data_IF_299596121130
#
_entry.id   IF_299596121130
#
_cell.length_a   1.000
_cell.length_b   1.000
_cell.length_c   1.000
_cell.angle_alpha   90.00
_cell.angle_beta   90.00
_cell.angle_gamma   90.00
#
_symmetry.space_group_name_H-M   'P 1'
#
loop_
_entity.id
_entity.type
_entity.pdbx_description
1 polymer ?
#
# COMPACT_ATOMS: atom_id res chain seq x y z
N UNK A 1 -23.16 -5.04 -8.01
CA UNK A 1 -22.73 -6.58 -8.59
C UNK A 1 -24.15 -7.53 -7.83
N UNK A 2 -24.21 -7.79 -6.46
CA UNK A 2 -25.14 -8.87 -6.39
C UNK A 2 -26.38 -9.38 -7.50
N UNK A 3 -26.92 -7.96 -7.73
CA UNK A 3 -28.54 -7.36 -8.14
C UNK A 3 -28.10 -7.80 -9.64
N UNK A 4 -26.94 -7.37 -10.32
CA UNK A 4 -26.66 -7.42 -11.17
C UNK A 4 -26.22 -8.93 -12.07
N UNK A 5 -25.47 -9.88 -11.29
CA UNK A 5 -25.59 -11.03 -11.40
C UNK A 5 -27.18 -12.06 -11.74
N UNK A 6 -28.21 -11.41 -10.62
CA UNK A 6 -29.31 -12.17 -10.24
C UNK A 6 -30.19 -11.34 -11.77
N UNK A 7 -29.89 -10.70 -12.68
CA UNK A 7 -30.02 -10.37 -13.63
C UNK A 7 -31.02 -8.70 -13.67
N UNK A 8 -30.71 -8.22 -12.81
CA UNK A 8 -31.36 -6.45 -12.60
C UNK A 8 -30.34 -5.85 -13.89
N UNK A 9 -31.16 -5.23 -14.87
CA UNK A 9 -30.39 -4.70 -15.84
C UNK A 9 -31.73 -4.80 -16.90
N UNK A 10 -31.58 -4.99 -18.21
CA UNK A 10 -32.28 -5.09 -19.34
C UNK A 10 -33.11 -6.39 -19.07
N UNK A 11 -34.54 -6.25 -19.47
CA UNK A 11 -34.99 -7.23 -19.49
C UNK A 11 -34.69 -8.76 -19.88
N UNK A 12 -33.54 -8.58 -20.92
CA UNK A 12 -33.01 -9.42 -21.96
C UNK A 12 -31.67 -10.56 -21.35
N UNK A 13 -31.06 -9.83 -20.30
CA UNK A 13 -30.12 -10.25 -19.51
C UNK A 13 -30.32 -11.45 -18.67
N UNK A 14 -30.40 -13.08 -19.07
CA UNK A 14 -30.46 -14.01 -18.30
C UNK A 14 -29.43 -13.79 -17.44
N UNK A 15 -29.75 -14.38 -16.14
CA UNK A 15 -28.85 -14.14 -15.13
C UNK A 15 -27.71 -14.87 -15.47
N UNK A 16 -26.20 -14.58 -14.71
CA UNK A 16 -24.73 -14.86 -15.22
C UNK A 16 -24.84 -16.04 -14.24
N UNK A 17 -25.31 -16.05 -12.86
CA UNK A 17 -24.91 -16.93 -12.08
C UNK A 17 -23.96 -17.63 -11.61
N UNK A 18 -23.19 -18.30 -11.74
CA UNK A 18 -21.98 -18.89 -12.02
C UNK A 18 -21.43 -19.24 -13.39
N UNK A 19 -21.83 -18.72 -14.34
CA UNK A 19 -21.52 -19.15 -15.81
C UNK A 19 -19.63 -18.85 -16.02
N UNK A 20 -19.53 -17.94 -15.42
CA UNK A 20 -17.92 -17.21 -15.86
C UNK A 20 -17.34 -18.18 -14.50
N UNK A 21 -17.44 -18.93 -13.94
CA UNK A 21 -16.73 -19.54 -12.71
C UNK A 21 -16.95 -20.94 -13.08
N UNK A 22 -17.14 -21.29 -13.27
CA UNK A 22 -17.36 -23.40 -14.08
C UNK A 22 -15.65 -24.06 -13.81
N UNK A 23 -14.82 -22.64 -14.35
CA UNK A 23 -12.90 -23.01 -14.43
C UNK A 23 -12.55 -21.91 -13.32
N UNK A 24 -12.29 -22.24 -12.60
CA UNK A 24 -12.05 -21.43 -11.42
C UNK A 24 -10.63 -21.29 -11.31
N UNK A 25 -9.63 -22.32 -12.18
CA UNK A 25 -8.31 -22.48 -12.85
C UNK A 25 -8.00 -22.17 -14.23
N UNK A 26 -8.93 -21.67 -14.52
CA UNK A 26 -8.32 -20.78 -15.86
C UNK A 26 -7.36 -19.53 -15.73
N UNK A 27 -6.32 -19.33 -16.36
CA UNK A 27 -5.50 -18.76 -16.28
C UNK A 27 -4.50 -18.34 -17.87
N UNK A 28 -4.03 -17.23 -18.15
CA UNK A 28 -3.90 -16.62 -19.22
C UNK A 28 -2.92 -17.54 -19.89
N UNK A 29 -2.79 -18.12 -20.51
CA UNK A 29 -1.88 -19.00 -21.03
C UNK A 29 -0.45 -17.81 -22.19
N UNK A 30 -0.24 -17.15 -22.23
CA UNK A 30 0.07 -16.22 -22.91
C UNK A 30 0.94 -15.46 -21.55
N UNK A 31 0.76 -14.92 -20.78
CA UNK A 31 1.49 -14.88 -19.99
C UNK A 31 2.20 -15.59 -18.98
N UNK A 32 1.35 -16.89 -18.24
CA UNK A 32 2.06 -17.67 -17.55
C UNK A 32 2.16 -18.85 -18.21
N UNK A 33 3.17 -20.07 -17.46
CA UNK A 33 3.35 -21.38 -18.02
C UNK A 33 2.26 -22.72 -17.34
N UNK A 34 1.76 -21.39 -16.34
CA UNK A 34 1.06 -22.85 -15.38
C UNK A 34 0.01 -22.37 -14.48
N UNK A 35 -0.66 -22.36 -13.71
CA UNK A 35 -2.12 -21.95 -12.76
C UNK A 35 -0.87 -21.43 -11.31
N UNK A 36 0.26 -21.69 -11.14
CA UNK A 36 0.98 -21.50 -9.70
C UNK A 36 1.50 -20.11 -10.04
N UNK A 37 2.20 -20.15 -11.37
CA UNK A 37 3.03 -19.16 -12.22
C UNK A 37 1.63 -17.94 -11.73
N UNK A 38 0.61 -17.89 -12.47
CA UNK A 38 -0.36 -16.78 -12.76
C UNK A 38 -1.12 -16.64 -10.95
N UNK A 39 -1.00 -17.63 -10.53
CA UNK A 39 -1.31 -17.49 -8.97
C UNK A 39 -0.13 -16.13 -8.14
N UNK A 40 1.63 -16.95 -8.58
CA UNK A 40 2.43 -16.34 -7.99
C UNK A 40 1.88 -13.99 -8.44
N UNK A 41 1.84 -14.33 -9.47
CA UNK A 41 2.31 -12.80 -10.24
C UNK A 41 0.80 -11.73 -9.81
N UNK A 42 -0.45 -12.93 -9.83
CA UNK A 42 -1.60 -12.17 -8.89
C UNK A 42 -1.53 -11.56 -7.56
N UNK A 43 -0.34 -12.46 -6.73
CA UNK A 43 -0.32 -12.18 -5.64
C UNK A 43 0.74 -10.88 -5.52
N UNK A 44 1.57 -10.63 -6.43
CA UNK A 44 2.28 -9.34 -6.46
C UNK A 44 1.69 -8.24 -7.14
N UNK A 45 0.79 -8.32 -8.08
CA UNK A 45 -0.44 -7.25 -8.31
C UNK A 45 -0.84 -7.00 -7.30
N UNK A 46 -1.83 -7.82 -6.80
CA UNK A 46 -2.93 -7.74 -5.69
C UNK A 46 -2.10 -7.09 -4.46
N UNK A 47 -0.55 -6.81 -4.19
CA UNK A 47 0.08 -6.55 -2.76
C UNK A 47 -0.48 -4.79 -3.16
N UNK A 48 -0.18 -4.22 -4.07
CA UNK A 48 -0.40 -2.86 -3.77
C UNK A 48 -1.86 -2.25 -3.47
N UNK A 49 -3.07 -3.02 -3.21
CA UNK A 49 -4.48 -2.66 -2.71
C UNK A 49 -3.94 -2.99 -1.51
N UNK A 50 -2.96 -3.73 -0.91
CA UNK A 50 -2.98 -3.66 0.80
C UNK A 50 -1.63 -2.70 1.42
N UNK A 51 -1.58 -2.00 0.42
CA UNK A 51 -0.56 -0.48 0.65
C UNK A 51 -1.36 0.55 1.30
N UNK A 52 -0.82 1.14 3.02
CA UNK A 52 -1.58 1.71 3.35
C UNK A 52 -2.27 1.63 4.82
N UNK A 53 -1.92 0.52 4.89
CA UNK A 53 -2.66 0.49 6.60
C UNK A 53 -1.71 0.79 7.45
N UNK A 54 -0.68 1.54 7.10
CA UNK A 54 0.04 1.75 8.45
C UNK A 54 -0.14 3.10 8.33
N UNK A 55 -0.43 4.03 7.47
CA UNK A 55 -0.77 5.37 7.56
C UNK A 55 -2.25 5.75 8.33
N UNK A 56 -3.43 4.83 8.62
CA UNK A 56 -4.35 5.31 9.17
C UNK A 56 -3.75 4.90 11.00
N UNK A 57 -2.97 4.25 10.99
CA UNK A 57 -2.21 3.83 12.48
C UNK A 57 -1.72 5.18 12.77
N UNK A 58 -0.53 5.96 11.38
CA UNK A 58 0.08 6.49 11.77
C UNK A 58 -0.42 8.33 12.07
N UNK A 59 -2.05 8.74 11.57
CA UNK A 59 -2.77 9.50 11.67
C UNK A 59 -3.40 9.25 12.70
N UNK A 60 -4.29 8.32 13.26
CA UNK A 60 -4.55 8.05 14.75
C UNK A 60 -3.35 8.62 15.78
N UNK A 61 -2.12 7.86 15.82
CA UNK A 61 -1.40 8.40 16.53
C UNK A 61 -0.92 10.02 16.54
N UNK A 62 -1.19 10.61 15.11
CA UNK A 62 -1.22 12.18 15.38
C UNK A 62 -2.54 12.90 16.16
N UNK A 63 -3.79 12.03 16.12
CA UNK A 63 -4.97 12.63 16.66
C UNK A 63 -4.96 13.38 17.79
N UNK A 64 -5.07 14.57 18.32
CA UNK A 64 -4.89 15.37 19.43
C UNK A 64 -6.24 14.78 20.31
N UNK A 65 -6.54 14.09 21.07
CA UNK A 65 -8.12 13.95 22.02
C UNK A 65 -8.27 15.32 22.64
N UNK A 66 -9.52 15.20 22.78
CA UNK A 66 -9.79 16.60 22.96
C UNK A 66 -9.75 15.82 24.85
N UNK A 67 -9.37 17.10 25.87
CA UNK A 67 -9.25 16.99 27.21
C UNK A 67 -10.21 16.90 27.70
N UNK A 68 -10.80 15.65 28.71
CA UNK A 68 -12.12 15.94 29.48
C UNK A 68 -11.64 16.73 29.90
N UNK A 69 -12.46 17.92 29.97
CA UNK A 69 -12.91 18.95 30.88
C UNK A 69 -13.91 18.15 32.21
N UNK A 70 -13.66 16.84 32.67
CA UNK A 70 -14.42 16.37 34.25
C UNK A 70 -13.95 16.81 34.99
N UNK A 71 -14.50 17.67 35.69
CA UNK A 71 -14.17 17.69 37.29
C UNK A 71 -13.06 19.12 37.74
N UNK A 72 -12.86 20.05 37.39
CA UNK A 72 -12.58 21.29 37.93
C UNK A 72 -13.45 21.33 39.37
N UNK A 73 -13.09 20.19 40.19
CA UNK A 73 -13.84 20.55 41.43
C UNK A 73 -13.17 19.75 42.71
N UNK A 74 -12.20 20.70 43.55
CA UNK A 74 -11.71 20.03 44.81
C UNK A 74 -10.06 19.62 43.93
N UNK A 75 -9.02 20.24 44.98
CA UNK A 75 -7.76 19.80 44.81
C UNK A 75 -7.51 19.13 45.87
N UNK A 76 -7.25 17.96 45.57
CA UNK A 76 -5.88 17.34 45.85
C UNK A 76 -5.13 16.56 45.34
N UNK A 77 -3.61 16.45 45.48
CA UNK A 77 -2.60 15.48 45.01
C UNK A 77 -2.61 14.67 43.70
N UNK A 78 -1.71 14.90 42.66
CA UNK A 78 -0.84 13.56 42.00
C UNK A 78 -1.78 14.38 40.30
N UNK A 79 -0.70 14.47 39.67
CA UNK A 79 -0.48 14.78 38.40
C UNK A 79 -0.23 14.07 37.41
N UNK A 80 -0.27 12.48 37.79
CA UNK A 80 -0.02 11.74 37.44
C UNK A 80 -1.13 10.54 36.74
N UNK A 81 -2.26 10.52 37.25
CA UNK A 81 -2.95 9.50 36.54
C UNK A 81 -3.16 10.38 34.73
N UNK A 82 -4.20 11.35 35.02
CA UNK A 82 -4.51 11.87 33.59
C UNK A 82 -3.92 11.88 32.80
N UNK A 83 -2.54 12.09 32.49
CA UNK A 83 -1.56 11.41 31.54
C UNK A 83 -1.65 9.50 31.28
N UNK A 84 -1.29 9.32 32.40
CA UNK A 84 -1.59 7.85 32.03
C UNK A 84 -2.51 7.41 31.17
N UNK A 85 -4.53 7.67 31.52
CA UNK A 85 -5.36 7.48 30.52
C UNK A 85 -5.33 7.93 29.45
N UNK A 86 -4.81 9.18 28.80
CA UNK A 86 -4.38 9.79 27.40
C UNK A 86 -3.73 8.87 26.92
N UNK A 87 -2.47 8.39 27.55
CA UNK A 87 -1.79 7.24 26.77
C UNK A 87 -2.19 6.18 26.55
N UNK A 88 -3.06 5.54 27.42
CA UNK A 88 -3.85 4.37 27.39
C UNK A 88 -5.02 4.63 26.45
N UNK A 89 -5.71 5.85 26.09
CA UNK A 89 -7.16 5.81 24.88
C UNK A 89 -6.34 5.80 23.82
N UNK A 90 -4.56 6.71 23.26
CA UNK A 90 -4.26 6.68 22.17
C UNK A 90 -3.83 5.39 21.77
N UNK A 91 -3.28 4.27 23.01
CA UNK A 91 -2.85 2.92 22.28
C UNK A 91 -3.84 1.59 22.22
N UNK A 92 -5.42 2.16 22.62
CA UNK A 92 -6.24 1.27 22.50
C UNK A 92 -6.72 1.51 20.84
N UNK A 93 -6.74 3.21 20.74
CA UNK A 93 -7.42 3.32 19.51
C UNK A 93 -6.55 3.10 18.24
N UNK A 94 -5.32 3.36 18.30
CA UNK A 94 -4.17 2.87 17.23
C UNK A 94 -4.36 1.07 17.07
N UNK A 95 -4.43 0.13 18.22
CA UNK A 95 -4.78 -1.25 17.97
C UNK A 95 -5.72 -1.15 17.12
N UNK A 96 -6.88 -0.79 17.59
CA UNK A 96 -8.39 -0.55 16.68
C UNK A 96 -8.20 -0.48 15.89
N UNK A 97 -7.25 0.91 15.42
CA UNK A 97 -7.50 0.77 13.98
C UNK A 97 -6.47 -0.07 13.09
N UNK A 98 -5.22 -0.42 13.53
CA UNK A 98 -4.35 -1.23 13.05
C UNK A 98 -5.11 -2.85 12.93
N UNK A 99 -5.74 -3.31 13.41
CA UNK A 99 -6.38 -4.64 13.41
C UNK A 99 -7.94 -4.42 12.69
N UNK A 100 -8.60 -3.79 13.02
CA UNK A 100 -9.85 -4.00 12.14
C UNK A 100 -9.69 -3.26 10.79
N UNK A 101 -9.28 -2.20 10.58
CA UNK A 101 -8.89 -2.00 9.13
C UNK A 101 -9.01 -3.02 8.26
N UNK A 102 -7.50 -3.28 8.48
CA UNK A 102 -6.73 -4.28 7.37
C UNK A 102 -7.97 -5.46 7.66
N UNK A 103 -8.65 -5.98 8.28
CA UNK A 103 -9.00 -7.63 8.20
C UNK A 103 -10.56 -6.26 7.61
N UNK A 104 -11.24 -5.59 7.82
CA UNK A 104 -12.31 -5.13 6.85
C UNK A 104 -12.47 -4.94 5.52
N UNK A 105 -10.66 -4.63 5.62
CA UNK A 105 -10.44 -4.25 3.89
C UNK A 105 -10.05 -5.25 3.17
N UNK A 106 -9.58 -6.26 3.81
CA UNK A 106 -9.37 -7.73 3.35
C UNK A 106 -10.71 -8.53 2.93
N UNK A 107 -11.44 -8.22 3.87
CA UNK A 107 -12.75 -8.83 3.27
C UNK A 107 -13.60 -8.41 2.32
N UNK A 108 -13.56 -7.05 2.33
CA UNK A 108 -14.04 -5.90 0.99
C UNK A 108 -13.46 -6.48 -0.16
N UNK A 109 -12.20 -6.64 -0.16
CA UNK A 109 -11.40 -7.11 -1.43
C UNK A 109 -11.55 -8.33 -1.46
N UNK A 110 -11.62 -9.19 -1.06
CA UNK A 110 -12.32 -10.91 -1.28
C UNK A 110 -13.44 -10.67 -2.12
N UNK A 111 -14.62 -10.14 -1.21
CA UNK A 111 -15.80 -10.17 -1.43
C UNK A 111 -16.19 -9.54 -3.05
N UNK A 112 -15.25 -8.18 -2.84
CA UNK A 112 -15.19 -7.52 -4.40
C UNK A 112 -15.03 -7.98 -5.37
N UNK A 113 -13.42 -8.94 -5.28
CA UNK A 113 -12.86 -9.75 -6.15
C UNK A 113 -13.59 -10.74 -6.83
N UNK A 114 -14.42 -11.55 -5.72
CA UNK A 114 -15.37 -13.25 -6.02
C UNK A 114 -16.29 -12.17 -6.84
N UNK A 115 -17.38 -11.32 -6.43
CA UNK A 115 -18.46 -10.55 -6.90
C UNK A 115 -17.87 -10.23 -8.16
N UNK A 116 -16.86 -9.66 -8.47
CA UNK A 116 -16.32 -9.31 -9.87
C UNK A 116 -16.28 -9.82 -11.02
N UNK A 117 -15.92 -11.02 -10.33
CA UNK A 117 -15.74 -12.59 -11.47
C UNK A 117 -16.80 -13.08 -11.46
N UNK A 118 -17.92 -13.22 -11.12
CA UNK A 118 -19.08 -13.77 -11.64
C UNK A 118 -19.85 -12.96 -12.54
N UNK A 119 -19.72 -11.81 -12.27
CA UNK A 119 -20.13 -11.01 -13.63
C UNK A 119 -19.58 -10.58 -14.59
N UNK A 120 -18.65 -10.81 -14.58
CA UNK A 120 -17.67 -9.91 -15.94
C UNK A 120 -16.75 -11.65 -16.85
N UNK A 121 -16.96 -11.24 -17.54
CA UNK A 121 -15.91 -12.50 -18.24
C UNK A 121 -14.46 -12.04 -18.74
N UNK A 122 -13.92 -12.92 -18.52
CA UNK A 122 -12.23 -13.11 -18.19
C UNK A 122 -11.57 -12.87 -19.84
N UNK A 123 -12.25 -13.23 -20.59
CA UNK A 123 -11.96 -12.75 -22.08
C UNK A 123 -12.14 -11.18 -22.55
N UNK A 124 -12.52 -10.84 -21.86
CA UNK A 124 -13.32 -9.28 -21.98
C UNK A 124 -12.21 -8.12 -22.90
N UNK A 125 -11.78 -7.81 -23.86
CA UNK A 125 -10.69 -6.99 -24.19
C UNK A 125 -10.76 -5.39 -23.12
N UNK A 126 -12.04 -5.44 -22.54
CA UNK A 126 -12.00 -3.94 -21.85
C UNK A 126 -11.10 -3.85 -20.64
N UNK A 127 -10.71 -5.13 -20.22
CA UNK A 127 -10.25 -5.13 -18.74
C UNK A 127 -8.56 -5.36 -18.79
N UNK A 128 -7.61 -4.81 -18.10
CA UNK A 128 -6.49 -4.22 -18.53
C UNK A 128 -5.63 -5.87 -18.28
N UNK A 129 -4.62 -5.80 -19.83
CA UNK A 129 -3.86 -6.87 -19.79
C UNK A 129 -2.58 -6.20 -19.07
N UNK A 130 -1.51 -7.29 -18.89
CA UNK A 130 0.15 -6.99 -18.71
C UNK A 130 0.08 -6.71 -20.15
N UNK A 131 1.18 -5.29 -19.93
CA UNK A 131 1.90 -4.62 -20.86
C UNK A 131 2.45 -5.23 -21.77
N UNK A 132 3.02 -6.48 -21.33
CA UNK A 132 4.04 -7.19 -22.47
C UNK A 132 3.34 -8.41 -22.80
N UNK A 133 2.38 -8.92 -22.53
CA UNK A 133 1.64 -10.21 -22.93
C UNK A 133 0.80 -9.76 -24.46
N UNK A 134 1.18 -10.37 -25.41
CA UNK A 134 0.63 -9.84 -26.33
C UNK A 134 -0.70 -10.50 -26.97
N UNK A 135 -1.69 -9.36 -26.04
CA UNK A 135 -2.85 -9.72 -26.19
C UNK A 135 -3.72 -8.87 -27.31
N UNK A 136 -2.92 -7.76 -27.91
CA UNK A 136 -3.14 -6.82 -28.71
C UNK A 136 -3.99 -7.30 -29.93
N UNK A 137 -3.59 -8.75 -30.49
CA UNK A 137 -3.89 -9.53 -31.74
C UNK A 137 -5.38 -10.03 -31.46
N UNK A 138 -5.57 -10.96 -30.48
CA UNK A 138 -6.85 -11.49 -30.13
C UNK A 138 -7.55 -10.64 -30.20
N UNK A 139 -7.67 -9.45 -29.38
CA UNK A 139 -9.06 -7.86 -29.88
C UNK A 139 -9.15 -7.44 -30.98
N UNK A 140 -7.73 -7.59 -31.90
CA UNK A 140 -8.09 -6.83 -33.21
C UNK A 140 -8.76 -7.78 -33.80
N UNK A 141 -8.40 -9.26 -33.91
CA UNK A 141 -9.23 -10.25 -34.53
C UNK A 141 -10.98 -10.19 -34.27
N UNK A 142 -11.11 -10.27 -33.46
CA UNK A 142 -13.10 -10.24 -33.43
C UNK A 142 -13.60 -9.14 -33.90
N UNK A 143 -13.05 -7.94 -34.13
CA UNK A 143 -13.44 -6.66 -35.45
C UNK A 143 -13.99 -7.09 -36.62
N UNK A 144 -13.19 -8.33 -37.03
CA UNK A 144 -12.79 -8.78 -38.45
C UNK A 144 -14.32 -9.19 -38.97
N UNK A 145 -15.46 -10.00 -38.22
CA UNK A 145 -16.06 -11.18 -39.15
C UNK A 145 -17.83 -10.11 -38.79
N UNK A 146 -17.62 -8.87 -38.78
CA UNK A 146 -18.80 -8.37 -38.98
C UNK A 146 -18.42 -7.51 -40.07
N UNK A 147 -19.29 -8.04 -41.12
CA UNK A 147 -19.29 -8.04 -42.67
C UNK A 147 -20.13 -6.28 -42.62
N UNK A 148 -18.61 -5.81 -43.19
CA UNK A 148 -19.38 -4.09 -42.80
C UNK A 148 -20.89 -3.59 -43.51
N UNK A 149 -21.30 -4.85 -44.27
CA UNK A 149 -22.41 -4.55 -44.74
C UNK A 149 -23.72 -5.00 -44.08
N UNK A 150 -23.45 -6.19 -43.50
CA UNK A 150 -24.95 -6.59 -42.58
C UNK A 150 -25.19 -5.50 -41.39
N UNK A 151 -24.00 -4.78 -40.66
CA UNK A 151 -24.13 -3.97 -39.77
C UNK A 151 -24.75 -2.13 -40.01
N UNK A 152 -24.86 -2.41 -41.18
CA UNK A 152 -25.26 -0.62 -42.09
C UNK A 152 -26.80 -1.24 -42.28
N UNK A 153 -27.31 -2.19 -42.59
CA UNK A 153 -28.83 -2.84 -42.71
C UNK A 153 -29.69 -2.39 -41.03
N UNK A 154 -29.24 -2.83 -39.71
CA UNK A 154 -29.50 -3.03 -39.09
C UNK A 154 -29.46 -1.65 -37.73
N UNK A 155 -28.93 -0.49 -38.16
CA UNK A 155 -28.25 0.81 -37.75
C UNK A 155 -29.03 1.97 -38.07
N UNK A 156 -29.89 2.32 -37.36
CA UNK A 156 -30.47 3.30 -37.13
C UNK A 156 -29.15 4.70 -37.22
N UNK A 157 -29.50 6.17 -37.29
CA UNK A 157 -28.45 6.77 -38.06
C UNK A 157 -27.60 7.72 -36.39
N UNK A 158 -28.21 7.17 -35.29
CA UNK A 158 -27.33 7.06 -33.74
C UNK A 158 -26.35 6.33 -33.35
N UNK A 159 -26.44 5.14 -34.03
CA UNK A 159 -25.49 3.70 -34.01
C UNK A 159 -24.12 3.56 -34.69
N UNK A 160 -23.72 4.58 -35.32
CA UNK A 160 -22.73 4.59 -36.02
C UNK A 160 -21.37 5.20 -35.52
N UNK A 161 -21.74 5.93 -34.58
CA UNK A 161 -20.79 6.51 -33.54
C UNK A 161 -20.40 6.27 -32.77
N UNK A 162 -20.84 4.74 -32.50
CA UNK A 162 -20.41 4.43 -31.09
C UNK A 162 -19.10 3.22 -31.43
N UNK A 163 -19.22 2.57 -32.88
CA UNK A 163 -18.63 1.14 -33.54
C UNK A 163 -17.25 1.61 -33.73
N UNK A 164 -16.74 2.82 -33.64
CA UNK A 164 -15.13 3.18 -33.69
C UNK A 164 -14.04 3.58 -32.72
N UNK A 165 -14.96 3.61 -31.57
CA UNK A 165 -13.68 3.88 -30.37
C UNK A 165 -13.78 2.78 -29.49
N UNK A 166 -14.09 1.45 -29.40
CA UNK A 166 -13.53 0.73 -28.59
C UNK A 166 -12.08 -0.16 -28.70
N UNK A 167 -11.25 0.11 -29.95
CA UNK A 167 -9.81 -0.08 -30.06
C UNK A 167 -8.75 0.69 -29.44
N UNK A 168 -8.58 0.00 -27.86
CA UNK A 168 -8.10 0.21 -26.75
C UNK A 168 -7.88 0.86 -25.49
N UNK A 169 -9.44 1.47 -25.69
CA UNK A 169 -9.57 1.66 -23.98
C UNK A 169 -9.84 0.94 -22.86
N UNK A 170 -8.97 0.97 -22.15
CA UNK A 170 -9.26 -0.06 -21.03
C UNK A 170 -10.08 0.64 -20.03
N UNK A 171 -10.64 -0.23 -19.69
CA UNK A 171 -11.76 0.30 -18.03
C UNK A 171 -11.41 -0.70 -17.07
N UNK A 172 -11.79 0.24 -15.91
CA UNK A 172 -12.35 -0.63 -14.63
C UNK A 172 -12.99 -2.02 -14.84
N UNK A 173 -13.01 -2.91 -14.44
CA UNK A 173 -13.61 -4.06 -14.44
C UNK A 173 -15.08 -3.69 -13.55
N UNK A 174 -15.42 -2.85 -12.87
CA UNK A 174 -16.52 -2.59 -12.04
C UNK A 174 -17.60 -1.68 -12.93
N UNK A 175 -16.46 -0.67 -13.43
CA UNK A 175 -17.16 0.32 -14.92
C UNK A 175 -17.24 -0.44 -16.20
N UNK A 176 -16.68 -1.49 -16.66
CA UNK A 176 -17.62 -2.23 -17.69
C UNK A 176 -18.35 -3.86 -17.46
N UNK A 177 -18.50 -3.99 -16.10
CA UNK A 177 -19.93 -4.96 -15.32
C UNK A 177 -20.85 -4.05 -15.19
N UNK A 178 -20.72 -2.52 -14.89
CA UNK A 178 -22.03 -1.71 -14.80
C UNK A 178 -22.17 -1.24 -16.78
N UNK A 179 -21.47 -0.82 -17.31
CA UNK A 179 -21.69 -1.10 -18.74
C UNK A 179 -22.67 -2.29 -19.93
N UNK A 180 -22.17 -3.17 -19.20
CA UNK A 180 -22.80 -5.01 -19.44
C UNK A 180 -23.78 -5.00 -19.18
N UNK A 181 -24.64 -4.26 -17.60
CA UNK A 181 -25.61 -4.31 -17.08
C UNK A 181 -26.94 -3.62 -17.99
N UNK A 182 -26.65 -2.42 -18.43
CA UNK A 182 -27.51 -1.36 -19.53
C UNK A 182 -28.20 -0.42 -18.14
N UNK A 183 -27.75 -0.42 -17.25
CA UNK A 183 -28.87 0.13 -16.08
C UNK A 183 -27.98 1.86 -16.46
N UNK A 184 -29.12 2.52 -17.18
CA UNK A 184 -28.63 4.29 -17.18
C UNK A 184 -27.65 4.87 -15.80
N UNK A 185 -26.87 5.60 -16.51
CA UNK A 185 -26.20 6.20 -15.31
C UNK A 185 -25.07 5.54 -14.86
N UNK A 186 -25.49 4.29 -14.59
CA UNK A 186 -24.66 3.19 -13.28
C UNK A 186 -23.03 3.38 -13.42
N UNK A 187 -22.80 3.01 -14.70
CA UNK A 187 -20.94 3.40 -15.17
C UNK A 187 -20.65 4.85 -14.91
N UNK A 188 -21.25 5.61 -15.21
CA UNK A 188 -20.46 7.10 -14.73
C UNK A 188 -20.40 7.66 -13.30
N UNK A 189 -21.78 6.55 -12.56
CA UNK A 189 -21.56 6.93 -11.25
C UNK A 189 -19.83 5.90 -10.58
N UNK A 190 -19.97 4.91 -11.05
CA UNK A 190 -18.92 3.96 -10.43
C UNK A 190 -17.34 4.78 -10.76
N UNK A 191 -17.38 5.47 -12.05
CA UNK A 191 -16.17 6.42 -13.08
C UNK A 191 -15.58 7.54 -12.10
N UNK A 192 -16.92 8.13 -11.69
CA UNK A 192 -16.81 9.17 -10.14
C UNK A 192 -16.45 8.79 -9.46
N UNK A 193 -17.06 7.67 -8.68
CA UNK A 193 -16.60 7.21 -7.46
C UNK A 193 -14.96 6.66 -7.31
N UNK A 194 -14.81 5.84 -8.13
CA UNK A 194 -13.00 4.98 -8.62
C UNK A 194 -12.44 7.23 -8.91
N UNK A 195 -12.68 7.80 -9.63
CA UNK A 195 -11.76 8.94 -9.36
C UNK A 195 -11.90 9.68 -8.03
N UNK A 196 -12.87 9.96 -7.22
CA UNK A 196 -12.64 10.06 -5.86
C UNK A 196 -12.27 10.00 -5.15
N UNK A 197 -12.18 8.26 -5.43
CA UNK A 197 -11.25 7.59 -4.09
C UNK A 197 -9.90 7.47 -4.70
N UNK A 198 -9.36 7.41 -5.85
CA UNK A 198 -8.16 8.25 -5.98
C UNK A 198 -7.60 8.74 -5.91
N UNK A 199 -8.24 9.94 -6.12
CA UNK A 199 -7.53 11.49 -5.66
C UNK A 199 -7.80 11.55 -4.08
N UNK A 200 -8.51 11.05 -3.47
CA UNK A 200 -8.02 11.34 -1.72
C UNK A 200 -7.09 10.63 -1.16
N UNK A 201 -7.06 9.17 -2.00
CA UNK A 201 -6.03 8.20 -1.56
C UNK A 201 -4.84 8.77 -1.80
N UNK A 202 -4.37 9.50 -3.02
CA UNK A 202 -3.26 10.60 -3.77
C UNK A 202 -2.94 11.33 -2.38
N UNK A 203 -3.67 12.15 -2.28
CA UNK A 203 -3.99 13.15 -0.76
C UNK A 203 -2.98 12.89 -0.12
N UNK A 204 -3.62 11.65 0.52
CA UNK A 204 -3.64 11.24 1.96
C UNK A 204 -1.80 10.52 1.88
N UNK A 205 -1.69 9.69 0.79
CA UNK A 205 -0.13 9.21 0.36
C UNK A 205 0.96 10.34 0.26
N UNK A 206 0.53 11.79 -0.21
CA UNK A 206 1.38 13.10 -0.30
C UNK A 206 1.40 13.51 0.52
N UNK A 207 0.49 13.66 1.86
CA UNK A 207 0.60 14.00 2.86
C UNK A 207 1.83 13.26 4.01
N UNK A 208 1.22 11.93 4.18
CA UNK A 208 2.50 10.62 4.51
C UNK A 208 4.09 10.97 4.19
N UNK A 209 3.81 10.84 2.47
CA UNK A 209 5.18 10.94 1.99
C UNK A 209 6.07 11.74 2.82
N UNK A 210 5.33 13.05 2.47
CA UNK A 210 6.04 14.74 3.21
C UNK A 210 6.48 15.02 4.53
N UNK A 211 5.14 13.87 5.41
CA UNK A 211 5.96 13.52 7.07
C UNK A 211 7.21 13.28 7.02
N UNK A 212 6.92 11.99 6.54
CA UNK A 212 7.95 10.64 6.31
C UNK A 212 9.39 11.33 6.33
N UNK A 213 9.68 12.40 4.91
CA UNK A 213 10.74 13.21 4.77
C UNK A 213 11.01 13.90 5.63
N UNK A 214 10.02 14.90 5.97
CA UNK A 214 10.44 15.76 7.44
C UNK A 214 10.93 15.12 8.69
N UNK A 215 10.20 13.74 8.83
CA UNK A 215 10.75 13.04 10.12
C UNK A 215 11.88 12.90 10.13
N UNK A 216 12.46 12.01 8.51
CA UNK A 216 14.01 11.68 8.52
C UNK A 216 14.87 12.65 8.36
N UNK A 217 14.27 14.01 7.39
CA UNK A 217 14.94 15.06 7.67
C UNK A 217 15.62 16.49 8.50
N UNK A 218 14.66 16.42 9.55
CA UNK A 218 14.67 17.22 10.78
C UNK A 218 15.58 16.76 11.67
N UNK A 219 16.11 15.71 11.77
CA UNK A 219 17.24 15.49 12.76
C UNK A 219 18.83 15.43 12.43
N UNK A 220 19.00 15.60 11.02
CA UNK A 220 20.02 15.71 10.05
C UNK A 220 20.80 17.26 10.40
N UNK A 221 21.81 17.46 11.15
CA UNK A 221 22.16 18.72 11.72
C UNK A 221 22.84 18.80 9.98
N UNK A 222 22.90 19.83 9.92
CA UNK A 222 23.31 20.45 8.48
C UNK A 222 23.96 21.40 8.85
N UNK A 223 25.11 20.73 9.74
CA UNK A 223 26.54 21.13 10.04
C UNK A 223 27.29 21.64 8.52
N UNK A 224 27.98 22.38 8.26
CA UNK A 224 28.69 22.66 7.06
C UNK A 224 29.66 21.52 6.79
N UNK A 225 30.29 20.83 7.49
CA UNK A 225 31.22 19.54 7.63
C UNK A 225 30.73 18.67 6.90
N UNK A 226 29.34 18.15 6.88
CA UNK A 226 29.06 17.07 6.14
C UNK A 226 28.72 16.70 4.84
N UNK A 227 28.36 15.61 3.75
CA UNK A 227 28.67 15.56 2.94
C UNK A 227 27.25 15.98 2.05
N UNK A 228 27.93 16.76 0.26
CA UNK A 228 26.50 17.34 -0.14
C UNK A 228 24.80 16.60 0.12
N UNK A 229 25.15 15.21 -0.11
CA UNK A 229 23.84 14.32 0.29
C UNK A 229 22.93 14.60 1.45
N UNK A 230 23.43 14.83 2.48
CA UNK A 230 23.32 15.02 4.01
C UNK A 230 22.81 16.35 4.29
N UNK A 231 23.30 17.45 2.96
CA UNK A 231 23.19 18.87 3.16
C UNK A 231 21.98 19.42 2.36
N UNK A 232 21.27 18.44 1.13
CA UNK A 232 20.61 18.55 0.10
C UNK A 232 19.28 17.59 1.27
N UNK A 233 19.29 16.47 2.30
CA UNK A 233 18.51 16.14 2.95
C UNK A 233 18.09 17.19 3.85
N UNK A 234 18.93 17.91 4.70
CA UNK A 234 18.86 18.41 5.40
C UNK A 234 17.70 19.79 5.31
N UNK A 235 18.38 20.26 4.20
CA UNK A 235 16.98 21.20 3.52
C UNK A 235 15.82 21.32 3.21
N UNK A 236 15.71 20.11 3.14
CA UNK A 236 14.17 19.57 2.99
C UNK A 236 13.48 18.99 4.43
N UNK A 237 14.39 19.40 5.60
CA UNK A 237 13.90 19.10 7.22
C UNK A 237 13.12 20.39 7.60
N UNK A 238 13.13 21.62 6.63
CA UNK A 238 12.86 23.15 7.23
C UNK A 238 11.40 23.28 6.81
N UNK A 239 11.12 23.44 8.28
CA UNK A 239 9.38 23.56 8.12
C UNK A 239 9.19 25.38 7.47
N UNK A 240 8.05 25.70 6.78
CA UNK A 240 7.22 27.19 6.48
C UNK A 240 6.95 27.80 7.93
N UNK A 241 6.55 28.47 8.25
CA UNK A 241 6.41 29.49 9.03
C UNK A 241 4.90 29.53 9.82
N UNK A 242 4.02 28.47 8.92
CA UNK A 242 2.96 27.45 9.26
C UNK A 242 2.86 26.21 10.00
N UNK A 243 4.85 25.93 10.12
CA UNK A 243 5.02 24.19 10.67
C UNK A 243 4.59 23.45 9.79
N UNK A 244 4.48 23.75 8.25
CA UNK A 244 4.13 23.05 7.31
C UNK A 244 5.60 22.64 6.50
N UNK A 245 5.71 21.22 6.10
CA UNK A 245 6.97 20.88 5.20
C UNK A 245 6.87 20.82 3.92
N UNK A 246 6.18 22.68 3.00
CA UNK A 246 6.32 23.05 1.70
C UNK A 246 7.19 22.42 1.09
N UNK A 247 8.39 22.59 0.92
CA UNK A 247 9.90 21.99 0.04
C UNK A 247 9.41 20.67 -0.26
N UNK A 248 9.01 19.33 0.90
CA UNK A 248 8.95 18.20 0.71
C UNK A 248 7.83 17.47 -0.19
N UNK A 249 6.88 18.45 0.45
CA UNK A 249 5.41 18.66 -0.60
C UNK A 249 5.62 18.83 -2.20
N UNK A 250 6.17 19.91 -2.39
CA UNK A 250 6.18 20.21 -3.38
C UNK A 250 7.47 19.48 -4.62
N UNK A 251 8.65 19.12 -4.17
CA UNK A 251 9.25 17.82 -4.36
C UNK A 251 8.83 16.87 -4.87
N UNK A 252 7.52 16.10 -3.79
CA UNK A 252 7.03 15.14 -4.23
C UNK A 252 5.58 15.27 -5.15
N UNK A 253 5.48 16.53 -5.19
CA UNK A 253 4.45 16.92 -6.15
C UNK A 253 4.72 16.87 -7.79
N UNK A 254 6.19 17.72 -7.46
CA UNK A 254 6.67 17.82 -9.19
C UNK A 254 7.52 16.48 -9.48
N UNK A 255 7.77 15.69 -8.87
CA UNK A 255 8.76 14.54 -9.17
C UNK A 255 7.22 13.44 -10.10
N UNK A 256 5.92 14.22 -9.75
CA UNK A 256 4.97 12.92 -10.44
C UNK A 256 4.09 14.30 -11.63
N UNK A 257 4.45 15.57 -11.67
CA UNK A 257 3.76 16.29 -12.73
C UNK A 257 3.60 15.88 -14.34
N UNK A 258 5.07 15.03 -14.32
CA UNK A 258 5.24 14.93 -15.57
C UNK A 258 3.98 13.90 -16.60
N UNK A 259 3.37 12.84 -15.46
CA UNK A 259 3.37 11.64 -15.73
C UNK A 259 2.03 11.79 -16.61
N UNK A 260 0.99 13.04 -16.45
CA UNK A 260 -0.36 13.23 -17.11
C UNK A 260 0.13 13.36 -18.93
N UNK A 261 1.69 13.82 -18.98
CA UNK A 261 1.35 14.37 -20.44
C UNK A 261 1.84 12.98 -21.18
N UNK A 262 2.01 12.00 -20.44
CA UNK A 262 2.42 10.39 -21.16
C UNK A 262 1.06 10.44 -22.09
N UNK A 263 0.03 11.11 -22.29
CA UNK A 263 -1.11 10.66 -22.11
C UNK A 263 -1.60 11.56 -23.93
N UNK A 264 -0.54 12.53 -24.00
CA UNK A 264 -0.05 13.15 -25.85
C UNK A 264 0.85 12.42 -26.67
N UNK A 265 1.31 10.64 -26.34
CA UNK A 265 1.75 10.27 -26.99
C UNK A 265 0.65 9.27 -28.02
N UNK A 266 0.61 9.05 -29.00
CA UNK A 266 -0.75 8.22 -29.54
C UNK A 266 -0.37 6.43 -29.23
N UNK A 267 0.25 6.28 -28.79
CA UNK A 267 0.60 4.87 -28.50
C UNK A 267 0.07 4.60 -26.93
N UNK A 268 -1.13 3.91 -27.11
CA UNK A 268 -1.73 3.81 -25.61
C UNK A 268 -1.25 2.62 -24.84
N UNK A 269 -0.29 2.03 -25.29
CA UNK A 269 0.03 1.13 -24.54
C UNK A 269 1.27 1.60 -23.93
N UNK A 270 1.72 2.48 -23.78
CA UNK A 270 2.89 3.63 -23.04
C UNK A 270 2.25 3.96 -21.84
N UNK A 271 1.01 4.04 -21.47
CA UNK A 271 0.65 4.28 -20.25
C UNK A 271 0.08 3.35 -19.45
N UNK A 272 -0.58 2.33 -19.63
CA UNK A 272 -0.74 1.12 -19.19
C UNK A 272 0.77 0.41 -18.84
N UNK A 273 1.70 -0.02 -19.65
CA UNK A 273 3.27 0.14 -19.45
C UNK A 273 3.54 0.81 -18.32
N UNK A 274 3.16 2.01 -18.09
CA UNK A 274 4.03 3.29 -17.58
C UNK A 274 2.85 2.81 -15.56
N UNK A 275 2.04 2.99 -15.57
CA UNK A 275 0.75 2.14 -14.59
C UNK A 275 0.96 1.19 -13.84
N UNK A 276 1.45 0.00 -14.61
CA UNK A 276 2.66 -1.02 -14.04
C UNK A 276 3.37 -0.52 -13.45
N UNK A 277 4.33 0.02 -14.09
CA UNK A 277 5.54 -0.05 -13.94
C UNK A 277 5.46 0.46 -12.07
N UNK A 278 4.88 1.69 -11.96
CA UNK A 278 4.76 2.56 -10.85
C UNK A 278 4.33 1.59 -9.59
N UNK A 279 2.83 1.23 -10.42
CA UNK A 279 2.12 0.08 -9.21
C UNK A 279 3.47 -0.86 -8.86
N UNK A 280 3.74 -1.70 -9.30
CA UNK A 280 5.00 -2.48 -8.99
C UNK A 280 6.10 -1.48 -8.53
N UNK A 281 6.75 -0.63 -8.90
CA UNK A 281 7.76 -0.41 -8.13
C UNK A 281 7.02 0.53 -6.82
N UNK A 282 6.39 0.97 -7.14
CA UNK A 282 5.60 1.21 -5.24
C UNK A 282 5.29 0.83 -4.11
N UNK A 283 4.84 -0.93 -4.91
CA UNK A 283 4.30 -1.70 -3.92
C UNK A 283 5.61 -2.46 -3.10
N UNK A 284 6.42 -2.87 -3.87
CA UNK A 284 8.10 -3.40 -3.62
C UNK A 284 8.80 -2.15 -2.75
N UNK A 285 8.56 -0.93 -2.63
CA UNK A 285 9.03 -0.29 -1.62
C UNK A 285 8.58 -0.33 -0.44
N UNK A 286 7.05 -0.51 -0.36
CA UNK A 286 6.75 -0.81 0.84
C UNK A 286 6.69 -2.24 1.17
N UNK A 287 6.80 -3.12 0.63
CA UNK A 287 7.04 -4.42 1.08
C UNK A 287 8.67 -4.77 1.29
N UNK A 288 9.55 -3.78 0.97
CA UNK A 288 10.84 -3.46 1.86
C UNK A 288 10.77 -3.04 3.15
N UNK A 289 9.64 -1.93 3.23
CA UNK A 289 10.00 -1.44 4.44
C UNK A 289 9.44 -2.13 5.53
N UNK A 290 7.34 -3.01 5.05
CA UNK A 290 7.33 -3.87 6.12
C UNK A 290 8.29 -5.42 6.61
N UNK A 291 9.47 -5.89 6.01
CA UNK A 291 10.44 -6.23 5.62
C UNK A 291 10.93 -5.99 7.16
N UNK A 292 11.96 -4.69 6.97
CA UNK A 292 12.89 -3.87 7.78
C UNK A 292 11.81 -3.97 8.82
N UNK A 293 10.68 -3.57 9.14
CA UNK A 293 9.97 -3.62 10.94
C UNK A 293 9.82 -4.30 11.25
N UNK A 294 9.42 -5.50 10.41
CA UNK A 294 8.87 -6.98 10.77
C UNK A 294 10.32 -7.56 11.32
N UNK A 295 11.35 -7.43 10.61
CA UNK A 295 12.65 -7.63 11.46
C UNK A 295 13.66 -6.90 12.67
N UNK A 296 13.07 -5.99 12.68
CA UNK A 296 13.60 -4.87 14.22
C UNK A 296 12.41 -4.89 14.59
N UNK A 297 11.46 -5.62 14.68
CA UNK A 297 10.58 -5.71 15.54
C UNK A 297 10.94 -7.30 16.23
N UNK A 298 11.00 -8.02 15.43
CA UNK A 298 11.66 -9.84 16.03
C UNK A 298 12.75 -9.15 16.98
N UNK A 299 13.94 -8.16 16.44
CA UNK A 299 14.55 -7.59 17.13
C UNK A 299 14.68 -7.34 18.21
N UNK A 300 13.51 -6.31 18.57
CA UNK A 300 13.13 -5.93 19.94
C UNK A 300 13.02 -6.77 21.06
N UNK A 301 11.69 -7.99 20.42
CA UNK A 301 11.04 -8.33 21.00
C UNK A 301 12.01 -9.65 22.06
N UNK A 302 13.14 -9.74 20.99
CA UNK A 302 13.96 -10.62 21.85
C UNK A 302 15.05 -9.71 22.68
N UNK A 303 14.98 -8.63 22.69
CA UNK A 303 16.07 -7.71 23.40
C UNK A 303 14.90 -7.33 25.11
N UNK A 304 13.70 -7.32 24.84
CA UNK A 304 13.09 -6.65 26.01
C UNK A 304 12.77 -8.28 26.22
N UNK A 305 13.01 -9.62 26.39
CA UNK A 305 12.51 -10.65 26.34
C UNK A 305 13.46 -10.80 27.28
N UNK A 306 14.69 -10.89 27.19
CA UNK A 306 16.24 -10.98 27.15
C UNK A 306 16.18 -9.85 28.99
N UNK A 307 16.37 -8.97 28.78
CA UNK A 307 16.04 -7.92 30.18
C UNK A 307 14.94 -7.68 30.70
N UNK A 308 14.04 -8.86 30.56
CA UNK A 308 12.46 -8.28 31.63
C UNK A 308 13.19 -7.96 32.62
N UNK A 309 13.50 -8.56 33.54
CA UNK A 309 14.00 -8.36 35.08
C UNK A 309 14.34 -7.16 35.27
N UNK A 310 15.54 -6.77 34.81
CA UNK A 310 15.58 -5.55 34.78
C UNK A 310 14.76 -4.33 34.42
N UNK A 311 14.12 -4.61 33.52
CA UNK A 311 13.16 -2.96 33.09
C UNK A 311 12.27 -3.72 34.14
N UNK A 312 11.24 -4.58 34.47
CA UNK A 312 10.12 -4.87 35.37
C UNK A 312 10.97 -4.19 37.15
N UNK A 313 12.52 -3.99 37.49
CA UNK A 313 12.98 -3.29 38.69
C UNK A 313 13.01 -1.92 38.42
N UNK A 314 13.06 -1.80 37.53
CA UNK A 314 13.65 0.10 36.73
C UNK A 314 11.54 0.69 36.45
N UNK A 315 11.00 -0.13 36.41
CA UNK A 315 9.80 0.50 36.16
C UNK A 315 10.07 1.53 34.65
N UNK A 316 10.23 0.51 34.01
CA UNK A 316 10.44 1.31 32.63
C UNK A 316 8.87 1.71 31.71
N UNK A 317 7.94 2.85 31.51
CA UNK A 317 7.00 3.07 30.93
C UNK A 317 6.68 2.38 29.89
N UNK A 318 5.76 1.39 29.28
CA UNK A 318 5.66 0.91 27.53
C UNK A 318 6.62 -0.37 27.05
N UNK A 319 7.33 -0.70 28.24
CA UNK A 319 8.13 -1.71 27.92
C UNK A 319 7.87 -2.69 29.11
N UNK A 320 7.56 -2.87 29.58
CA UNK A 320 7.14 -3.97 30.54
C UNK A 320 5.76 -4.78 30.20
N UNK A 321 6.31 -5.91 29.44
CA UNK A 321 5.30 -6.37 28.18
C UNK A 321 4.74 -8.28 29.75
N UNK A 322 4.75 -8.02 29.91
CA UNK A 322 5.06 -9.59 31.09
C UNK A 322 4.63 -9.12 32.41
N UNK A 323 4.20 -7.93 32.86
CA UNK A 323 4.22 -7.16 34.31
C UNK A 323 2.84 -7.28 34.72
N UNK A 324 2.02 -8.39 35.50
CA UNK A 324 0.69 -8.71 35.84
C UNK A 324 -0.25 -7.52 36.68
N UNK A 325 0.87 -6.72 37.24
CA UNK A 325 0.55 -5.65 37.82
C UNK A 325 0.29 -4.00 37.36
N UNK A 326 1.23 -3.89 36.29
CA UNK A 326 0.73 -3.10 35.42
C UNK A 326 0.42 -3.35 34.24
N UNK A 327 -0.45 -4.04 34.12
CA UNK A 327 -0.63 -4.73 33.01
C UNK A 327 -1.54 -3.82 31.70
N UNK A 328 -1.90 -2.62 32.48
CA UNK A 328 -2.12 -1.75 31.45
C UNK A 328 -0.71 -0.90 30.47
N UNK A 329 0.10 -0.77 31.17
CA UNK A 329 1.38 -0.01 30.61
C UNK A 329 1.93 -0.34 29.13
N UNK A 330 1.57 -1.55 28.81
CA UNK A 330 1.68 -1.88 27.35
C UNK A 330 0.95 -2.58 26.53
N UNK A 331 0.35 -1.56 25.91
CA UNK A 331 -1.24 -1.58 24.91
C UNK A 331 -0.86 -2.62 23.76
N UNK A 332 0.23 -2.66 23.24
CA UNK A 332 0.44 -3.63 22.21
C UNK A 332 0.36 -5.05 22.31
N UNK A 333 -0.19 -5.74 22.96
CA UNK A 333 0.07 -7.10 23.30
C UNK A 333 -0.88 -7.86 22.22
N UNK A 334 -0.39 -8.50 21.53
CA UNK A 334 -1.57 -9.69 20.62
C UNK A 334 -1.42 -10.95 20.64
N UNK A 335 -1.97 -11.99 20.04
CA UNK A 335 -1.94 -13.19 20.71
C UNK A 335 -0.99 -13.74 19.26
N UNK A 336 -0.22 -15.10 19.94
CA UNK A 336 0.95 -15.70 18.58
C UNK A 336 2.23 -14.55 18.56
N UNK A 337 2.81 -13.57 19.18
CA UNK A 337 3.72 -13.03 18.83
C UNK A 337 5.28 -13.72 19.87
N UNK A 338 6.04 -14.29 19.29
CA UNK A 338 6.48 -13.55 17.91
C UNK A 338 6.44 -13.84 16.58
N UNK A 339 5.65 -15.25 16.79
CA UNK A 339 5.33 -15.98 15.57
C UNK A 339 4.68 -15.49 14.57
N UNK A 340 3.96 -14.79 14.56
CA UNK A 340 3.39 -13.90 13.74
C UNK A 340 3.95 -12.57 12.75
N UNK A 341 5.43 -12.33 13.48
CA UNK A 341 5.77 -11.39 13.28
C UNK A 341 7.08 -12.10 12.02
N UNK A 342 7.13 -13.71 12.31
CA UNK A 342 8.03 -14.37 11.72
C UNK A 342 7.43 -14.31 10.31
N UNK A 343 6.55 -15.22 10.45
CA UNK A 343 5.10 -15.22 9.23
C UNK A 343 4.99 -14.27 8.04
N UNK A 344 4.82 -13.21 8.69
CA UNK A 344 4.76 -11.96 8.09
C UNK A 344 6.51 -11.76 7.11
N UNK A 345 7.28 -11.71 7.78
CA UNK A 345 8.66 -11.74 7.37
C UNK A 345 9.09 -12.24 6.40
N UNK A 346 8.62 -13.60 6.68
CA UNK A 346 8.69 -14.84 5.48
C UNK A 346 7.57 -14.21 4.63
N UNK A 347 6.22 -13.77 4.67
CA UNK A 347 6.10 -13.31 3.37
C UNK A 347 6.62 -12.11 2.56
N UNK A 348 6.86 -11.27 3.28
CA UNK A 348 7.40 -10.08 2.87
C UNK A 348 8.50 -11.26 1.67
N UNK A 349 9.46 -11.50 2.63
CA UNK A 349 10.70 -12.07 1.87
C UNK A 349 10.00 -13.13 0.29
N UNK A 350 8.80 -14.05 0.44
CA UNK A 350 8.42 -14.69 -0.61
C UNK A 350 7.63 -13.86 -1.54
N UNK A 351 6.99 -12.57 -1.19
CA UNK A 351 5.93 -11.27 -2.41
C UNK A 351 8.06 -11.40 -3.22
N UNK A 352 8.59 -10.30 -2.55
CA UNK A 352 10.13 -9.44 -2.88
C UNK A 352 10.52 -11.01 -4.17
N UNK A 353 11.05 -12.44 -3.60
CA UNK A 353 11.40 -12.82 -4.44
C UNK A 353 10.65 -13.93 -5.20
N UNK A 354 9.77 -14.93 -4.22
CA UNK A 354 9.03 -15.55 -5.69
C UNK A 354 8.09 -15.22 -6.48
N UNK A 355 7.12 -13.97 -5.66
CA UNK A 355 6.08 -13.65 -6.38
C UNK A 355 6.59 -12.45 -7.47
N UNK A 356 7.67 -11.97 -7.40
CA UNK A 356 8.35 -10.84 -8.61
C UNK A 356 8.68 -11.82 -9.36
N UNK A 357 9.62 -12.76 -8.82
CA UNK A 357 10.11 -13.56 -10.19
C UNK A 357 8.94 -14.25 -11.20
N UNK A 358 8.08 -14.78 -10.89
CA UNK A 358 6.63 -15.47 -11.54
C UNK A 358 6.52 -14.67 -12.80
N UNK A 359 6.70 -13.35 -12.80
CA UNK A 359 6.71 -12.48 -13.75
C UNK A 359 7.46 -12.75 -14.94
N UNK A 360 8.72 -13.68 -14.74
CA UNK A 360 9.84 -13.80 -15.31
C UNK A 360 9.94 -15.09 -16.17
N UNK A 361 9.13 -15.89 -15.41
CA UNK A 361 9.51 -17.43 -16.09
C UNK A 361 8.47 -17.92 -17.15
N UNK A 362 7.56 -17.27 -17.80
CA UNK A 362 7.61 -17.23 -18.84
C UNK A 362 7.99 -16.47 -20.15
N UNK A 363 9.46 -15.72 -20.06
CA UNK A 363 10.24 -15.30 -20.55
C UNK A 363 11.05 -14.40 -20.29
N UNK A 364 12.38 -13.49 -20.59
CA UNK A 364 12.98 -12.78 -19.96
C UNK A 364 12.43 -11.18 -20.65
N UNK A 365 11.62 -10.69 -20.14
CA UNK A 365 10.85 -9.26 -20.62
C UNK A 365 11.93 -7.96 -19.63
N UNK A 366 12.42 -7.12 -20.18
CA UNK A 366 13.41 -6.28 -19.45
C UNK A 366 12.61 -5.03 -18.86
N UNK A 367 11.19 -5.12 -19.35
CA UNK A 367 10.45 -4.30 -18.46
C UNK A 367 9.57 -4.62 -17.33
N UNK A 368 9.16 -5.91 -17.59
CA UNK A 368 8.53 -6.68 -15.30
C UNK A 368 10.24 -6.72 -14.65
N UNK A 369 11.13 -7.10 -15.16
CA UNK A 369 12.26 -6.88 -14.98
C UNK A 369 12.93 -5.94 -14.26
N UNK A 370 12.96 -4.68 -14.89
CA UNK A 370 13.82 -3.74 -14.32
C UNK A 370 12.34 -3.15 -13.62
N UNK A 371 11.30 -3.32 -13.73
CA UNK A 371 10.11 -2.63 -12.66
C UNK A 371 9.76 -3.54 -11.47
N UNK A 372 10.49 -4.74 -11.44
CA UNK A 372 9.91 -5.72 -9.75
C UNK A 372 11.89 -5.79 -9.46
N UNK A 373 12.60 -5.74 -9.84
CA UNK A 373 13.68 -5.28 -9.20
C UNK A 373 14.42 -4.37 -8.87
N UNK A 374 14.61 -3.38 -9.95
CA UNK A 374 15.29 -2.49 -9.61
C UNK A 374 15.38 -1.18 -8.67
N UNK A 375 14.24 -1.66 -7.48
CA UNK A 375 14.00 -0.85 -7.01
C UNK A 375 15.04 -1.81 -4.94
N UNK A 376 14.58 -2.88 -5.31
CA UNK A 376 15.70 -3.78 -4.86
C UNK A 376 17.15 -3.83 -4.77
N UNK A 377 17.62 -3.48 -6.03
CA UNK A 377 19.18 -3.10 -6.11
C UNK A 377 19.65 -1.99 -5.68
N UNK A 378 18.65 -0.75 -5.78
CA UNK A 378 18.89 0.63 -5.30
C UNK A 378 18.73 0.69 -4.01
N UNK A 379 17.69 -0.27 -3.54
CA UNK A 379 18.01 0.16 -1.72
C UNK A 379 19.28 -0.81 -1.12
N UNK A 380 19.51 -2.41 -2.04
CA UNK A 380 21.24 -3.13 -1.63
C UNK A 380 21.89 -1.85 -1.71
N UNK A 381 22.53 -1.29 -2.80
CA UNK A 381 23.14 -0.55 -3.29
C UNK A 381 23.50 0.92 -2.11
N UNK A 382 21.95 1.55 -2.15
CA UNK A 382 22.25 2.67 -1.00
C UNK A 382 22.48 1.72 0.13
N UNK A 383 22.13 1.03 0.51
CA UNK A 383 22.68 0.05 1.99
C UNK A 383 24.01 0.30 2.28
N UNK A 384 24.84 -0.41 1.38
CA UNK A 384 25.99 -0.78 0.62
C UNK A 384 26.75 0.97 1.12
N UNK A 385 26.44 1.50 -0.04
CA UNK A 385 26.82 3.19 0.43
C UNK A 385 26.89 3.82 1.60
N UNK A 386 25.60 3.50 1.85
CA UNK A 386 25.57 3.95 3.33
C UNK A 386 26.73 3.60 4.55
N UNK A 387 26.81 2.27 4.37
CA UNK A 387 27.58 1.64 5.14
C UNK A 387 29.47 1.79 4.70
N UNK A 388 29.37 1.86 3.18
CA UNK A 388 31.19 1.98 3.20
C UNK A 388 31.20 3.28 3.38
N UNK A 389 30.34 4.64 3.32
CA UNK A 389 30.41 5.78 4.19
C UNK A 389 30.54 5.94 5.61
N UNK A 390 30.18 4.64 6.47
CA UNK A 390 30.55 4.75 7.88
C UNK A 390 31.86 3.81 8.26
N UNK A 391 32.71 4.09 7.34
CA UNK A 391 34.06 2.99 7.66
C UNK A 391 33.64 1.45 7.82
N UNK A 392 32.58 0.85 6.52
CA UNK A 392 32.43 -0.26 7.05
C UNK A 392 32.29 -1.35 7.98
N UNK A 393 32.21 -0.46 9.37
CA UNK A 393 31.49 -1.42 10.64
C UNK A 393 30.12 -1.85 10.72
N UNK A 394 30.76 -3.62 10.07
CA UNK A 394 29.60 -4.05 9.70
C UNK A 394 29.12 -5.12 11.52
N UNK A 395 29.36 -4.14 12.63
CA UNK A 395 28.37 -4.13 13.67
C UNK A 395 27.28 -3.94 14.08
N UNK A 396 26.56 -4.75 14.20
CA UNK A 396 25.34 -4.31 14.48
C UNK A 396 25.06 -3.88 15.53
N UNK A 397 23.77 -3.10 15.78
CA UNK A 397 23.45 -2.36 17.76
C UNK A 397 23.59 -3.56 18.52
N UNK A 398 24.60 -2.97 19.56
CA UNK A 398 25.02 -3.69 20.50
C UNK A 398 23.96 -3.58 21.49
N UNK A 399 22.59 -5.00 21.96
CA UNK A 399 21.47 -4.57 23.09
C UNK A 399 22.11 -6.10 23.73
N UNK A 400 23.27 -6.55 23.99
CA UNK A 400 23.43 -7.07 25.27
C UNK A 400 23.88 -6.62 26.51
N UNK A 401 24.32 -5.27 26.30
CA UNK A 401 24.18 -4.47 27.93
C UNK A 401 23.21 -3.65 28.49
N UNK A 402 22.51 -3.79 29.16
CA UNK A 402 21.07 -3.48 30.01
C UNK A 402 20.94 -1.66 30.01
N UNK A 403 22.33 -1.15 30.71
CA UNK A 403 22.11 0.28 30.88
C UNK A 403 22.38 1.42 29.52
N UNK A 404 23.04 0.40 28.52
CA UNK A 404 22.95 1.07 27.51
C UNK A 404 21.54 0.72 26.37
N UNK A 405 20.57 -0.13 26.35
CA UNK A 405 19.24 -0.39 26.41
C UNK A 405 18.49 0.61 27.03
N UNK A 406 18.37 0.97 28.69
CA UNK A 406 17.34 0.68 29.13
C UNK A 406 17.68 2.85 28.74
N UNK A 407 19.06 3.42 28.58
CA UNK A 407 19.41 4.93 28.30
C UNK A 407 18.97 5.19 27.06
N UNK A 408 18.76 4.11 26.13
CA UNK A 408 18.17 4.52 24.49
C UNK A 408 16.59 4.36 24.65
N UNK A 409 16.10 3.33 25.33
CA UNK A 409 14.54 3.67 25.43
C UNK A 409 14.17 5.24 25.84
N UNK A 410 14.66 5.39 27.41
CA UNK A 410 15.13 6.60 28.16
C UNK A 410 14.39 7.78 27.15
N UNK A 411 15.56 7.80 26.31
CA UNK A 411 15.79 8.81 25.42
C UNK A 411 14.95 8.94 24.24
N UNK A 412 14.50 7.52 23.76
CA UNK A 412 13.60 7.09 22.99
C UNK A 412 11.72 7.77 23.06
N UNK A 413 11.66 7.34 24.48
CA UNK A 413 10.82 8.44 25.15
C UNK A 413 10.80 9.84 25.40
N UNK A 414 11.63 10.74 25.65
CA UNK A 414 11.70 11.82 26.44
C UNK A 414 12.01 12.65 24.50
N UNK A 415 12.11 11.80 23.41
CA UNK A 415 11.75 12.33 22.17
C UNK A 415 10.75 12.06 21.69
N UNK A 416 9.82 11.21 22.13
CA UNK A 416 8.51 11.50 21.99
C UNK A 416 7.91 12.46 22.74
N UNK A 417 8.11 12.72 23.80
CA UNK A 417 7.33 13.38 24.82
C UNK A 417 8.16 15.07 23.98
N UNK A 418 9.33 15.38 23.61
CA UNK A 418 9.92 16.70 23.27
C UNK A 418 9.06 16.90 22.15
N UNK A 419 8.61 15.97 21.21
CA UNK A 419 8.14 16.21 19.85
C UNK A 419 6.32 16.44 20.06
N UNK A 420 6.14 16.93 21.27
CA UNK A 420 4.22 17.14 21.26
C UNK A 420 3.75 18.86 21.53
#
# INVERSE_FOLDING_TARGET
MVAINVGAGDSANAPHGTRYWLKPTEYDTLAANGWFNSLCMSLSISTFAYVGVEVVAASALEARWPKNNEGRNNADTTDRPAADHRHLLIGQTVKFSAVYIPVLATIAYVLAGVLASFNIRRDDCRLPRLSWADSSQQCNSSSSFLNPRAAAAAAGPATLLTSSSQVGKTSSAFVAIAEESRIPSLNDVFNVFLVFTALTCACTNLYVASRSLFGLTTRLDGSDDQPLFLRTLAWFGKTDRRKVPMRAMIFSALAFCWVPFLQLHDDASNISMFIEILTTMGSDGVIIVWACECWAFIRYYHCIKRHRATLEMQGVSQVRRWDHDASNDYPYRSHMQPALAYMALGGCIFILVVSNSALLWNGFHATPFLSTFLLQFVFLALWAALKLARGAKWTWVDLSNVDRVISKIRNLHDIRLGAS
#
